data_IF_522482549593
#
_entry.id   IF_522482549593
#
_cell.length_a   1.000
_cell.length_b   1.000
_cell.length_c   1.000
_cell.angle_alpha   90.00
_cell.angle_beta   90.00
_cell.angle_gamma   90.00
#
_symmetry.space_group_name_H-M   'P 1'
#
loop_
_entity.id
_entity.type
_entity.pdbx_description
1 polymer ?
#
# COMPACT_ATOMS: atom_id res chain seq x y z
N UNK A 1 7.40 18.71 -9.83
CA UNK A 1 6.89 19.89 -10.81
C UNK A 1 6.20 19.83 -12.36
N UNK A 2 6.61 18.35 -12.80
CA UNK A 2 6.43 17.41 -13.86
C UNK A 2 4.85 17.68 -13.57
N UNK A 3 4.01 17.01 -12.42
CA UNK A 3 2.59 17.01 -12.12
C UNK A 3 2.13 18.26 -12.49
N UNK A 4 2.38 19.61 -12.14
CA UNK A 4 1.63 20.57 -11.96
C UNK A 4 1.67 21.54 -13.84
N UNK A 5 2.18 21.23 -14.51
CA UNK A 5 2.49 22.02 -15.38
C UNK A 5 2.36 21.33 -17.24
N UNK A 6 2.44 19.85 -16.91
CA UNK A 6 2.64 19.15 -18.27
C UNK A 6 1.34 18.59 -18.53
N UNK A 7 0.89 18.84 -20.19
CA UNK A 7 -0.40 18.18 -20.43
C UNK A 7 -0.60 16.98 -20.99
N UNK A 8 0.47 16.20 -20.29
CA UNK A 8 0.59 14.60 -20.79
C UNK A 8 -0.14 14.08 -19.52
N UNK A 9 -0.73 13.29 -20.27
CA UNK A 9 -1.06 12.17 -18.46
C UNK A 9 0.14 11.99 -17.73
N UNK A 10 -0.02 12.58 -16.43
CA UNK A 10 1.42 12.14 -16.18
C UNK A 10 1.61 10.82 -15.33
N UNK A 11 0.21 9.46 -15.46
CA UNK A 11 0.30 7.97 -15.30
C UNK A 11 1.24 7.61 -16.35
N UNK A 12 1.02 8.04 -17.55
CA UNK A 12 1.88 7.41 -18.74
C UNK A 12 3.67 7.96 -18.55
N UNK A 13 3.66 9.10 -17.99
CA UNK A 13 5.31 9.49 -17.61
C UNK A 13 5.84 8.36 -16.63
N UNK A 14 4.78 8.01 -15.86
CA UNK A 14 5.45 7.66 -14.58
C UNK A 14 5.63 5.76 -14.74
N UNK A 15 5.05 5.76 -15.49
CA UNK A 15 4.92 4.09 -16.61
C UNK A 15 6.02 3.89 -17.29
N UNK A 16 6.42 5.15 -18.15
CA UNK A 16 7.41 5.05 -19.36
C UNK A 16 8.91 4.97 -18.40
N UNK A 17 9.02 5.80 -16.91
CA UNK A 17 10.00 6.03 -16.49
C UNK A 17 10.46 4.22 -15.32
N UNK A 18 9.01 3.75 -15.11
CA UNK A 18 9.56 2.84 -14.43
C UNK A 18 9.93 1.70 -15.37
N UNK A 19 9.52 1.80 -16.99
CA UNK A 19 10.10 0.86 -17.44
C UNK A 19 11.16 0.72 -17.60
N UNK A 20 11.52 1.99 -17.77
CA UNK A 20 12.75 2.24 -18.86
C UNK A 20 13.98 2.33 -17.55
N UNK A 21 13.67 2.25 -16.26
CA UNK A 21 14.21 2.13 -15.15
C UNK A 21 14.56 0.78 -14.90
N UNK A 22 13.65 -0.21 -15.10
CA UNK A 22 13.68 -1.59 -15.33
C UNK A 22 14.83 -1.87 -16.29
N UNK A 23 14.39 -1.50 -17.51
CA UNK A 23 15.56 -2.16 -18.49
C UNK A 23 16.96 -1.50 -18.64
N UNK A 24 16.63 -0.43 -17.94
CA UNK A 24 18.28 0.28 -17.85
C UNK A 24 18.74 -0.54 -16.86
N UNK A 25 18.48 -1.08 -15.19
CA UNK A 25 19.27 -2.06 -14.45
C UNK A 25 19.36 -3.29 -14.97
N UNK A 26 18.25 -3.87 -16.11
CA UNK A 26 18.58 -5.18 -16.43
C UNK A 26 20.07 -4.92 -17.56
N UNK A 27 20.35 -4.04 -18.17
CA UNK A 27 21.21 -3.92 -19.31
C UNK A 27 22.64 -3.76 -18.77
N UNK A 28 21.98 -3.05 -17.40
CA UNK A 28 23.83 -2.44 -16.89
C UNK A 28 24.60 -4.32 -15.73
N UNK A 29 23.49 -4.58 -15.44
CA UNK A 29 23.28 -6.15 -15.06
C UNK A 29 24.06 -6.98 -16.11
N UNK A 30 24.00 -6.75 -17.24
CA UNK A 30 23.96 -7.64 -18.20
C UNK A 30 25.57 -7.39 -19.01
N UNK A 31 26.01 -5.79 -18.85
CA UNK A 31 26.99 -5.80 -19.49
C UNK A 31 28.07 -6.08 -18.16
N UNK A 32 28.29 -6.36 -16.95
CA UNK A 32 28.55 -6.38 -15.97
C UNK A 32 29.44 -8.33 -16.32
N UNK A 33 30.54 -8.48 -17.09
CA UNK A 33 30.63 -9.90 -17.34
C UNK A 33 31.16 -11.19 -15.83
N UNK A 34 30.65 -11.95 -15.11
CA UNK A 34 31.40 -12.64 -14.51
C UNK A 34 30.08 -12.70 -13.71
N UNK A 35 28.62 -12.30 -13.85
CA UNK A 35 27.65 -12.69 -12.40
C UNK A 35 26.16 -13.35 -12.92
N UNK A 36 26.04 -13.97 -12.54
CA UNK A 36 24.93 -14.93 -13.33
C UNK A 36 24.05 -14.42 -11.91
N UNK A 37 22.98 -13.70 -12.54
CA UNK A 37 22.12 -12.97 -11.59
C UNK A 37 21.45 -14.48 -11.08
N UNK A 38 21.03 -14.68 -9.99
CA UNK A 38 20.07 -15.70 -8.96
C UNK A 38 18.68 -14.99 -8.78
N UNK A 39 18.27 -14.56 -9.87
CA UNK A 39 16.89 -14.15 -9.59
C UNK A 39 16.18 -14.32 -8.77
N UNK A 40 15.67 -15.58 -8.45
CA UNK A 40 15.42 -16.34 -8.13
C UNK A 40 15.20 -15.90 -6.33
N UNK A 41 16.53 -15.98 -6.44
CA UNK A 41 17.19 -15.04 -4.69
C UNK A 41 16.17 -13.70 -4.77
N UNK A 42 17.11 -12.77 -5.62
CA UNK A 42 16.07 -11.36 -5.42
C UNK A 42 14.29 -11.15 -5.45
N UNK A 43 14.08 -12.14 -5.70
CA UNK A 43 12.46 -12.53 -6.19
C UNK A 43 11.83 -12.90 -4.25
N UNK A 44 12.47 -13.87 -3.76
CA UNK A 44 11.72 -14.44 -3.00
C UNK A 44 12.45 -13.99 -1.37
N UNK A 45 13.59 -13.35 -1.79
CA UNK A 45 15.04 -13.15 -0.61
C UNK A 45 14.98 -14.51 0.14
N UNK A 46 15.83 -13.82 1.50
CA UNK A 46 16.05 -14.90 2.44
C UNK A 46 16.35 -14.07 3.79
N UNK A 47 14.82 -14.44 4.44
CA UNK A 47 14.87 -13.52 5.49
C UNK A 47 15.09 -14.27 6.95
N UNK A 48 15.60 -15.41 6.80
CA UNK A 48 16.85 -16.19 8.03
C UNK A 48 18.05 -16.14 7.98
N UNK A 49 18.13 -16.09 6.74
CA UNK A 49 19.96 -15.48 6.40
C UNK A 49 20.41 -13.56 6.33
N UNK A 50 19.35 -13.18 7.50
CA UNK A 50 20.01 -11.84 7.57
C UNK A 50 20.72 -11.64 8.48
N UNK A 51 21.66 -10.59 8.28
CA UNK A 51 22.96 -10.55 8.98
C UNK A 51 22.65 -9.59 10.28
N UNK A 52 23.23 -9.78 11.19
CA UNK A 52 23.22 -8.58 12.83
C UNK A 52 23.39 -7.21 12.17
N UNK A 53 24.17 -6.90 11.39
CA UNK A 53 24.45 -5.65 10.30
C UNK A 53 23.43 -5.48 9.72
N UNK A 54 22.46 -5.92 8.74
CA UNK A 54 21.06 -5.80 8.12
C UNK A 54 20.14 -5.24 9.48
N UNK A 55 20.07 -5.99 10.09
CA UNK A 55 18.59 -6.00 11.10
C UNK A 55 19.32 -4.32 11.98
N UNK A 56 20.79 -4.36 12.54
CA UNK A 56 20.50 -3.04 13.35
C UNK A 56 20.39 -1.65 11.65
N UNK A 57 21.13 -1.73 10.92
CA UNK A 57 20.66 -0.74 9.82
C UNK A 57 19.29 -0.92 9.63
N UNK A 58 18.55 -2.09 9.53
CA UNK A 58 16.81 -1.62 9.51
C UNK A 58 16.08 -0.92 11.09
N UNK A 59 16.29 -1.23 12.18
CA UNK A 59 16.37 -1.01 13.07
C UNK A 59 16.38 0.59 13.48
N UNK A 60 17.46 0.79 12.80
CA UNK A 60 17.96 2.82 12.73
C UNK A 60 16.90 3.25 11.85
N UNK A 61 16.75 2.74 10.02
CA UNK A 61 16.53 3.39 9.59
C UNK A 61 14.66 3.49 10.15
N UNK A 62 13.93 2.23 10.57
CA UNK A 62 12.90 2.29 10.85
C UNK A 62 12.91 3.31 11.89
N UNK A 63 13.70 3.39 12.86
CA UNK A 63 13.43 4.45 13.93
C UNK A 63 13.48 5.56 13.38
N UNK A 64 14.52 6.05 12.43
CA UNK A 64 14.05 7.52 11.93
C UNK A 64 12.72 7.42 11.22
N UNK A 65 12.35 6.58 10.47
CA UNK A 65 10.85 7.14 9.55
C UNK A 65 9.80 6.87 10.44
N UNK A 66 9.82 6.43 11.55
CA UNK A 66 8.93 6.59 12.97
C UNK A 66 9.18 7.48 13.30
N UNK A 67 9.97 8.29 13.68
CA UNK A 67 10.60 9.91 14.42
C UNK A 67 9.73 11.17 13.46
N UNK A 68 10.40 10.81 11.83
CA UNK A 68 10.29 11.60 11.28
C UNK A 68 8.37 11.92 10.72
N UNK A 69 7.52 10.37 10.76
CA UNK A 69 6.18 10.49 10.87
C UNK A 69 5.41 11.32 12.02
N UNK A 70 5.69 10.70 13.55
CA UNK A 70 5.26 11.67 14.88
C UNK A 70 5.49 12.69 14.61
N UNK A 71 6.71 12.98 14.35
CA UNK A 71 7.16 14.45 14.78
C UNK A 71 6.15 15.54 13.79
N UNK A 72 5.86 15.32 12.24
CA UNK A 72 5.15 15.69 11.20
C UNK A 72 3.80 15.46 11.09
N UNK A 73 3.31 14.37 11.67
CA UNK A 73 2.10 13.57 11.76
C UNK A 73 0.72 15.09 11.52
N UNK A 74 1.04 15.80 12.38
CA UNK A 74 -0.15 16.55 12.47
C UNK A 74 -0.05 17.58 10.66
N UNK A 75 0.68 17.77 10.17
CA UNK A 75 0.59 18.37 9.09
C UNK A 75 0.50 17.00 7.52
N UNK A 76 0.92 15.97 7.50
CA UNK A 76 0.76 14.66 7.02
C UNK A 76 -0.74 14.79 7.44
N UNK A 77 -1.78 14.69 8.64
CA UNK A 77 -2.46 14.81 8.58
C UNK A 77 -3.42 15.74 7.56
N UNK A 78 -3.11 16.96 7.58
CA UNK A 78 -3.70 18.20 6.97
C UNK A 78 -3.63 18.11 5.17
N UNK A 79 -2.52 17.45 5.15
CA UNK A 79 -2.19 16.92 3.71
C UNK A 79 -3.48 16.03 3.12
N UNK A 80 -3.17 15.01 3.87
CA UNK A 80 -4.14 13.73 3.91
C UNK A 80 -5.65 14.23 3.62
N UNK A 81 -6.49 15.04 4.46
CA UNK A 81 -7.45 15.23 3.81
C UNK A 81 -7.90 16.39 3.03
N UNK A 82 -7.03 17.18 2.64
CA UNK A 82 -7.39 18.43 1.60
C UNK A 82 -5.94 19.14 1.22
N UNK A 83 -5.38 19.05 0.40
CA UNK A 83 -4.26 19.22 -0.55
C UNK A 83 -4.48 20.90 -0.64
N UNK A 84 -5.31 21.12 -1.26
CA UNK A 84 -5.84 22.50 -1.21
C UNK A 84 -5.69 23.30 -0.01
N UNK A 85 -6.86 22.93 0.52
CA UNK A 85 -6.58 23.62 2.04
C UNK A 85 -5.40 23.99 2.64
N UNK A 86 -4.75 22.48 2.79
CA UNK A 86 -3.31 22.65 3.27
C UNK A 86 -2.40 23.52 2.51
N UNK A 87 -2.52 23.99 1.49
CA UNK A 87 -1.35 25.02 0.59
C UNK A 87 -2.22 26.49 0.94
N UNK A 88 -3.11 26.61 1.14
CA UNK A 88 -3.90 27.86 1.59
C UNK A 88 -3.41 28.05 2.98
N UNK A 89 -2.97 27.38 3.72
CA UNK A 89 -3.33 27.61 5.39
C UNK A 89 -1.43 27.85 6.02
N UNK A 90 -0.67 27.45 4.77
CA UNK A 90 1.13 27.79 4.70
C UNK A 90 1.90 26.75 4.39
N UNK A 91 0.85 25.44 4.96
CA UNK A 91 1.68 24.28 5.13
C UNK A 91 2.33 23.96 3.79
N UNK A 92 3.38 23.61 3.41
CA UNK A 92 4.48 23.50 2.25
C UNK A 92 3.74 22.01 1.86
N UNK A 93 2.94 21.59 1.08
CA UNK A 93 2.59 20.50 0.58
C UNK A 93 3.42 20.35 -0.37
N UNK A 94 3.91 20.60 -0.86
CA UNK A 94 5.32 19.97 -1.72
C UNK A 94 6.35 19.50 -1.20
N UNK A 95 7.07 19.92 0.20
CA UNK A 95 7.83 19.45 0.65
C UNK A 95 7.62 18.39 1.63
N UNK A 96 6.29 18.18 2.21
CA UNK A 96 5.56 16.80 2.58
C UNK A 96 5.72 15.61 1.79
N UNK A 97 5.01 15.89 0.70
CA UNK A 97 5.16 15.45 -0.55
C UNK A 97 6.04 14.33 -1.22
N UNK A 98 7.64 15.09 -1.02
CA UNK A 98 8.76 15.20 -1.56
C UNK A 98 9.45 14.25 -0.34
N UNK A 99 9.20 14.31 0.92
CA UNK A 99 9.71 14.32 1.68
C UNK A 99 9.25 12.79 2.44
N UNK A 100 8.13 12.36 2.13
CA UNK A 100 7.27 10.96 2.37
C UNK A 100 7.59 9.85 0.70
N UNK A 101 8.12 10.49 -0.35
CA UNK A 101 8.36 10.30 -1.15
C UNK A 101 9.86 9.70 -0.93
N UNK A 102 10.74 10.50 -0.12
CA UNK A 102 11.98 10.03 0.01
C UNK A 102 12.20 8.67 0.93
N UNK A 103 11.13 8.87 2.50
CA UNK A 103 11.06 7.66 3.26
C UNK A 103 10.78 6.53 2.82
N UNK A 104 9.82 6.60 1.65
CA UNK A 104 9.40 5.39 1.21
C UNK A 104 10.45 4.83 0.31
N UNK A 105 11.32 5.24 -0.68
CA UNK A 105 12.22 4.95 -1.28
C UNK A 105 13.19 4.45 -0.71
N UNK A 106 13.41 5.31 0.49
CA UNK A 106 14.81 4.61 1.70
C UNK A 106 14.56 3.22 1.99
N UNK A 107 12.91 3.06 2.56
CA UNK A 107 12.20 2.19 3.24
C UNK A 107 12.31 0.82 2.05
N UNK A 108 11.95 1.18 0.57
CA UNK A 108 11.85 -0.23 -0.19
C UNK A 108 13.08 0.01 -0.21
N UNK A 109 13.87 0.75 -0.74
CA UNK A 109 15.66 -0.03 -0.94
C UNK A 109 16.53 -1.00 -0.04
N UNK A 110 16.32 -0.76 1.14
CA UNK A 110 16.70 -1.69 2.46
C UNK A 110 15.84 -2.57 2.41
N UNK A 111 14.52 -2.75 2.43
CA UNK A 111 13.99 -3.70 2.46
C UNK A 111 14.00 -5.11 1.11
N UNK A 112 14.16 -4.75 0.18
CA UNK A 112 14.35 -5.76 -0.94
C UNK A 112 15.62 -6.28 -0.89
N UNK A 113 16.77 -5.69 -0.33
CA UNK A 113 17.91 -6.74 0.17
C UNK A 113 17.82 -7.52 1.20
N UNK A 114 16.89 -8.17 2.09
CA UNK A 114 16.75 -8.62 3.13
C UNK A 114 15.63 -9.45 2.60
N UNK A 115 14.24 -8.85 2.28
CA UNK A 115 13.13 -9.95 1.65
C UNK A 115 12.71 -10.20 0.90
N UNK A 116 13.28 -9.50 -0.70
CA UNK A 116 13.13 -9.43 -1.71
C UNK A 116 11.82 -8.72 -2.67
N UNK A 117 12.01 -8.75 -3.22
CA UNK A 117 10.88 -7.50 -4.31
C UNK A 117 9.26 -8.00 -4.10
N UNK A 118 9.07 -9.58 -4.25
CA UNK A 118 7.40 -9.82 -4.28
C UNK A 118 7.00 -9.85 -2.67
N UNK A 119 8.48 -10.06 -1.77
CA UNK A 119 7.41 -9.76 -0.29
C UNK A 119 7.63 -8.16 -0.07
N UNK A 120 8.20 -7.47 -0.60
CA UNK A 120 7.92 -5.98 -0.08
C UNK A 120 6.70 -5.38 -0.76
N UNK A 121 6.51 -5.69 -2.27
CA UNK A 121 5.07 -5.61 -2.40
C UNK A 121 4.04 -6.12 -2.02
N UNK A 122 4.26 -7.43 -1.51
CA UNK A 122 2.90 -7.76 -0.76
C UNK A 122 2.96 -7.08 0.76
N UNK A 123 3.77 -7.36 1.33
CA UNK A 123 3.51 -6.28 3.00
C UNK A 123 3.65 -4.98 3.06
N UNK A 124 3.98 -4.63 2.12
CA UNK A 124 3.36 -2.65 1.89
C UNK A 124 1.58 -2.94 1.56
N UNK A 125 1.04 -3.62 0.69
CA UNK A 125 0.16 -3.45 -0.16
C UNK A 125 -0.91 -4.30 0.78
N UNK A 126 -1.05 -5.59 1.20
CA UNK A 126 -1.89 -5.86 1.72
C UNK A 126 -2.34 -5.42 3.02
N UNK A 127 -1.74 -5.49 4.10
CA UNK A 127 -1.59 -5.10 5.53
C UNK A 127 -2.68 -3.59 5.77
N UNK A 128 -2.36 -3.17 4.80
CA UNK A 128 -2.92 -1.44 4.57
C UNK A 128 -4.09 -1.90 3.88
N UNK A 129 -4.52 -2.79 2.70
CA UNK A 129 -5.47 -2.72 2.06
C UNK A 129 -6.58 -3.25 3.04
N UNK A 130 -6.05 -3.94 4.03
CA UNK A 130 -6.63 -4.58 4.98
C UNK A 130 -7.46 -3.85 6.19
N UNK A 131 -6.33 -2.90 6.52
CA UNK A 131 -6.66 -1.96 7.26
C UNK A 131 -7.65 -0.76 7.21
N UNK A 132 -7.48 -0.37 5.99
CA UNK A 132 -8.76 0.85 5.07
C UNK A 132 -10.18 -0.23 5.37
N UNK A 133 -10.03 -0.92 5.34
CA UNK A 133 -11.59 -2.05 5.38
C UNK A 133 -12.00 -1.56 6.86
N UNK A 134 -10.93 -1.66 7.98
CA UNK A 134 -11.18 -1.89 9.27
C UNK A 134 -11.55 -0.62 9.82
N UNK A 135 -10.88 0.13 9.31
CA UNK A 135 -11.50 1.87 9.60
C UNK A 135 -11.33 3.01 8.80
N UNK A 136 -12.08 3.67 9.18
CA UNK A 136 -11.79 5.71 8.59
C UNK A 136 -10.77 6.40 9.17
N UNK A 137 -10.20 5.97 10.25
CA UNK A 137 -9.78 6.78 10.88
C UNK A 137 -7.56 6.57 10.88
N UNK A 138 -7.12 7.75 10.25
CA UNK A 138 -6.15 7.54 9.87
C UNK A 138 -4.60 7.19 11.08
N UNK A 139 -5.12 7.86 12.22
CA UNK A 139 -4.27 7.11 13.28
C UNK A 139 -4.56 5.42 13.65
N UNK A 140 -5.80 5.39 13.90
CA UNK A 140 -6.17 3.95 14.00
C UNK A 140 -5.82 3.06 12.47
N UNK A 141 -5.78 3.43 11.40
CA UNK A 141 -5.51 3.03 10.39
C UNK A 141 -4.16 2.29 10.04
N UNK A 142 -2.84 3.09 10.85
CA UNK A 142 -1.75 2.94 10.60
C UNK A 142 -1.52 1.79 12.02
N UNK A 143 -2.06 1.82 12.87
CA UNK A 143 -1.39 1.14 13.48
C UNK A 143 -1.88 -0.34 13.59
N UNK A 144 -3.42 -0.99 12.80
CA UNK A 144 -3.94 -1.56 12.38
C UNK A 144 -2.72 -2.44 11.49
N UNK A 145 -2.37 -1.50 10.31
CA UNK A 145 -1.52 -1.77 9.11
C UNK A 145 -0.53 -2.69 10.27
N UNK A 146 0.22 -2.03 11.06
CA UNK A 146 1.77 -2.81 11.69
C UNK A 146 1.36 -4.06 12.49
N UNK A 147 -0.06 -3.74 13.16
CA UNK A 147 -0.20 -5.41 13.96
C UNK A 147 -0.15 -6.32 12.81
N UNK A 148 -1.48 -6.09 11.21
CA UNK A 148 -1.58 -7.33 10.88
C UNK A 148 -0.50 -7.40 9.81
N UNK A 149 0.87 -6.71 9.41
CA UNK A 149 1.47 -7.11 8.90
C UNK A 149 2.42 -7.88 9.64
N UNK A 150 2.72 -7.41 11.33
CA UNK A 150 3.29 -8.35 12.09
C UNK A 150 2.50 -9.69 12.14
N UNK A 151 0.90 -9.59 12.60
CA UNK A 151 0.28 -10.97 12.04
C UNK A 151 1.01 -12.24 10.89
N UNK A 152 1.11 -11.06 9.53
CA UNK A 152 0.99 -11.96 8.56
C UNK A 152 2.86 -12.56 8.41
N UNK A 153 3.56 -11.74 8.75
CA UNK A 153 5.04 -12.29 8.81
C UNK A 153 5.08 -13.31 9.71
N UNK A 154 4.75 -13.09 10.76
CA UNK A 154 4.56 -14.54 12.10
C UNK A 154 4.01 -15.67 11.83
N UNK A 155 2.42 -15.58 11.41
CA UNK A 155 1.86 -16.93 10.76
C UNK A 155 2.54 -17.22 9.25
N UNK A 156 2.75 -16.71 8.50
CA UNK A 156 3.80 -16.66 7.60
C UNK A 156 4.93 -17.57 7.35
N UNK A 157 5.35 -17.59 8.34
CA UNK A 157 7.27 -17.31 9.21
C UNK A 157 6.77 -19.02 9.94
N UNK A 158 5.75 -19.56 10.19
CA UNK A 158 5.25 -20.41 11.15
C UNK A 158 4.75 -21.67 10.10
N UNK A 159 3.87 -21.11 9.09
CA UNK A 159 3.04 -22.30 8.19
C UNK A 159 4.38 -22.70 7.46
N UNK A 160 5.49 -21.88 7.07
CA UNK A 160 7.35 -21.69 5.99
C UNK A 160 7.85 -23.05 6.76
N UNK A 161 7.81 -23.02 7.95
CA UNK A 161 8.60 -23.98 9.13
C UNK A 161 7.92 -24.98 9.11
N UNK A 162 6.50 -25.57 9.07
CA UNK A 162 5.97 -26.82 9.19
C UNK A 162 5.76 -27.40 7.46
N UNK A 163 5.72 -26.50 6.45
CA UNK A 163 5.52 -27.31 5.18
C UNK A 163 6.95 -26.83 4.71
N UNK A 164 7.99 -26.84 4.96
CA UNK A 164 9.66 -26.52 4.21
C UNK A 164 9.61 -25.88 2.98
N UNK A 165 8.85 -24.62 2.92
CA UNK A 165 8.77 -24.01 1.59
C UNK A 165 9.31 -22.50 1.56
N UNK A 166 9.58 -21.78 0.33
CA UNK A 166 10.26 -20.53 0.63
C UNK A 166 9.76 -20.08 1.35
N UNK A 167 10.07 -18.99 2.54
CA UNK A 167 9.45 -18.20 3.41
C UNK A 167 8.50 -17.35 2.81
N UNK A 168 9.58 -16.37 1.59
CA UNK A 168 8.82 -15.16 1.26
C UNK A 168 7.72 -15.52 0.55
N UNK A 169 7.59 -16.79 -0.05
CA UNK A 169 6.30 -17.28 -1.22
C UNK A 169 5.16 -17.47 0.10
N UNK A 170 5.53 -18.40 1.31
CA UNK A 170 4.62 -18.56 2.07
C UNK A 170 4.17 -17.07 3.07
N UNK A 171 4.58 -16.40 3.10
CA UNK A 171 4.06 -15.13 3.69
C UNK A 171 3.35 -14.39 2.82
N UNK A 172 3.78 -14.34 1.31
CA UNK A 172 2.77 -13.57 0.19
C UNK A 172 1.55 -14.34 -0.10
N UNK A 173 1.47 -15.94 0.17
CA UNK A 173 0.04 -16.72 0.16
C UNK A 173 -0.95 -16.25 0.92
N UNK A 174 -0.29 -16.42 2.41
CA UNK A 174 -0.70 -15.84 3.43
C UNK A 174 -1.42 -15.02 3.31
N UNK A 175 -0.63 -13.79 3.09
CA UNK A 175 -1.31 -12.30 2.94
C UNK A 175 -2.33 -11.73 2.03
N UNK A 176 -2.15 -12.22 1.02
CA UNK A 176 -3.26 -12.28 -0.26
C UNK A 176 -4.18 -13.16 0.55
N UNK A 177 -4.44 -14.35 1.19
CA UNK A 177 -5.59 -15.29 1.51
C UNK A 177 -6.35 -14.59 3.03
N UNK A 178 -5.49 -13.88 3.48
CA UNK A 178 -6.25 -12.89 4.42
C UNK A 178 -6.67 -11.68 3.83
N UNK A 179 -6.16 -11.12 2.97
CA UNK A 179 -6.97 -9.67 2.48
C UNK A 179 -8.10 -10.38 2.22
N UNK A 180 -8.01 -11.55 1.07
CA UNK A 180 -9.32 -12.05 0.17
C UNK A 180 -10.18 -12.19 0.90
N UNK A 181 -9.99 -12.95 2.49
CA UNK A 181 -11.02 -13.58 3.47
C UNK A 181 -11.50 -12.04 4.25
N UNK A 182 -11.08 -11.20 4.37
CA UNK A 182 -11.21 -9.95 4.99
C UNK A 182 -11.89 -8.88 3.74
N UNK A 183 -11.77 -9.05 2.64
CA UNK A 183 -12.59 -8.12 1.91
C UNK A 183 -13.82 -9.12 1.34
N UNK A 184 -14.07 -10.55 1.24
CA UNK A 184 -15.35 -11.36 1.24
C UNK A 184 -16.09 -11.34 1.95
N UNK A 185 -15.64 -11.41 3.88
CA UNK A 185 -16.38 -11.51 5.08
C UNK A 185 -17.01 -9.68 4.66
N UNK A 186 -16.25 -8.71 4.72
CA UNK A 186 -17.04 -7.10 4.45
C UNK A 186 -17.81 -7.20 3.50
N UNK A 187 -17.66 -7.80 2.20
CA UNK A 187 -18.32 -7.77 0.72
C UNK A 187 -19.65 -8.52 1.44
N UNK A 188 -19.76 -9.71 2.05
CA UNK A 188 -20.90 -10.05 2.22
C UNK A 188 -21.61 -9.50 3.57
N UNK A 189 -20.96 -8.80 4.34
CA UNK A 189 -21.49 -7.67 5.63
C UNK A 189 -22.11 -6.87 4.89
N UNK A 190 -21.16 -6.22 3.50
CA UNK A 190 -21.45 -4.72 3.16
C UNK A 190 -22.69 -5.13 2.19
N UNK A 191 -23.02 -6.13 1.43
CA UNK A 191 -24.23 -6.86 0.84
C UNK A 191 -25.56 -6.84 1.72
N UNK A 192 -25.54 -7.24 2.74
CA UNK A 192 -26.52 -7.22 3.90
C UNK A 192 -27.12 -5.60 3.74
N UNK A 193 -26.25 -5.10 4.05
CA UNK A 193 -26.25 -3.10 4.22
C UNK A 193 -26.69 -2.55 3.05
N UNK A 194 -25.97 -2.75 1.81
CA UNK A 194 -26.39 -2.70 0.34
C UNK A 194 -27.44 -3.58 -0.41
N UNK A 195 -28.43 -4.48 0.19
CA UNK A 195 -29.80 -4.81 0.22
C UNK A 195 -30.78 -3.75 0.96
N UNK A 196 -30.35 -3.24 2.06
CA UNK A 196 -31.14 -2.66 2.77
C UNK A 196 -30.74 -1.02 1.63
N UNK A 197 -29.78 -0.61 1.47
CA UNK A 197 -29.60 0.83 0.84
C UNK A 197 -30.36 0.61 -0.81
N UNK A 198 -30.22 -0.49 -1.34
CA UNK A 198 -30.85 -0.68 -2.64
C UNK A 198 -32.30 -0.49 -2.31
N UNK A 199 -32.91 -1.25 -1.22
CA UNK A 199 -34.20 -1.53 -0.95
C UNK A 199 -35.26 -0.28 -0.94
N UNK A 200 -34.45 0.88 0.01
CA UNK A 200 -34.60 2.04 0.29
C UNK A 200 -34.43 2.91 -0.87
N UNK A 201 -33.51 2.69 -1.70
CA UNK A 201 -33.29 3.77 -2.83
C UNK A 201 -34.72 3.35 -4.00
N UNK A 202 -34.86 2.11 -4.08
CA UNK A 202 -35.94 1.71 -4.99
C UNK A 202 -37.60 2.11 -4.04
N UNK A 203 -37.80 2.18 -3.20
CA UNK A 203 -38.51 2.60 -2.77
C UNK A 203 -38.79 4.03 -2.98
N UNK A 204 -37.92 5.23 -2.87
CA UNK A 204 -38.09 6.27 -3.01
C UNK A 204 -38.23 6.78 -4.18
N UNK A 205 -37.73 6.21 -5.26
CA UNK A 205 -37.91 6.59 -6.53
C UNK A 205 -39.33 6.26 -7.01
N UNK A 206 -40.11 5.41 -6.44
CA UNK A 206 -41.44 4.69 -6.69
C UNK A 206 -42.32 5.64 -6.33
N UNK A 207 -41.78 6.58 -5.04
CA UNK A 207 -42.88 7.24 -4.72
C UNK A 207 -42.55 8.82 -5.24
N UNK A 208 -41.60 8.92 -5.41
CA UNK A 208 -41.42 10.35 -6.39
C UNK A 208 -41.60 10.39 -8.12
N UNK A 209 -41.84 9.28 -8.39
CA UNK A 209 -42.98 9.49 -10.00
C UNK A 209 -44.11 9.47 -9.53
N UNK A 210 -44.70 9.18 -8.60
CA UNK A 210 -46.24 8.77 -8.61
C UNK A 210 -46.43 10.12 -8.33
N UNK A 211 -45.93 10.88 -7.78
CA UNK A 211 -46.13 12.71 -7.73
C UNK A 211 -46.24 13.23 -8.96
N UNK A 212 -45.55 12.90 -9.74
CA UNK A 212 -44.92 13.81 -11.11
C UNK A 212 -46.28 13.14 -12.26
N UNK A 213 -46.35 12.13 -11.93
CA UNK A 213 -47.83 11.66 -12.79
C UNK A 213 -48.80 12.66 -12.93
N UNK A 214 -49.36 12.71 -11.43
CA UNK A 214 -50.65 13.29 -10.83
C UNK A 214 -50.39 14.70 -11.29
N UNK A 215 -49.40 15.61 -11.70
CA UNK A 215 -49.36 17.02 -11.89
C UNK A 215 -49.06 16.98 -13.37
N UNK A 216 -49.12 16.19 -14.29
CA UNK A 216 -49.70 16.31 -15.79
C UNK A 216 -50.92 16.20 -16.18
N UNK A 217 -51.63 15.47 -15.11
CA UNK A 217 -52.80 14.98 -15.60
C UNK A 217 -54.23 16.15 -15.06
N UNK A 218 -54.10 17.12 -14.56
CA UNK A 218 -54.99 18.28 -13.93
C UNK A 218 -54.29 19.56 -14.15
#
# INVERSE_FOLDING_TARGET
>A
YIKRKGGVRSDVLIGLFWSLGMALGILFVALMPGYPPDLSSYLFGNILAVTKANLRLMLILSGIVVFVIVALFNDWKAYLFDEEFASIVGIKATFLEYLLLVLIAMTVVVLIRVAGIILVLALLTAPAATSEILTTNLKRRMIYSVILGNIYCLAGLWLSYELNIASGAAIVILSVVCYLLFYAVHSIAGKARSRKLAACHEESHKCGQGCTEHAEEN
#
